data_IF_131857270603
#
_entry.id   IF_131857270603
#
_cell.length_a   1.000
_cell.length_b   1.000
_cell.length_c   1.000
_cell.angle_alpha   90.00
_cell.angle_beta   90.00
_cell.angle_gamma   90.00
#
_symmetry.space_group_name_H-M   'P 1'
#
loop_
_entity.id
_entity.type
_entity.pdbx_description
1 polymer ?
#
# COMPACT_ATOMS: atom_id res chain seq x y z
N UNK A 1 1.31 -8.27 25.44
CA UNK A 1 1.72 -8.14 24.15
C UNK A 1 0.97 -6.80 23.91
N UNK A 2 1.46 -5.47 23.42
CA UNK A 2 1.10 -4.38 22.97
C UNK A 2 0.34 -4.82 21.58
N UNK A 3 -1.22 -5.03 21.36
CA UNK A 3 -1.95 -5.15 20.15
C UNK A 3 -1.36 -4.30 19.29
N UNK A 4 -0.80 -4.67 18.02
CA UNK A 4 -1.02 -4.33 16.67
C UNK A 4 -2.12 -3.20 16.20
N UNK A 5 -1.87 -2.39 16.08
CA UNK A 5 -2.84 -1.01 15.43
C UNK A 5 -2.42 -0.93 13.67
N UNK A 6 -3.75 -1.08 12.97
CA UNK A 6 -3.67 -0.80 11.58
C UNK A 6 -5.09 0.15 11.18
N UNK A 7 -4.43 1.61 10.66
CA UNK A 7 -5.35 2.63 10.69
C UNK A 7 -5.28 2.56 9.04
N UNK A 8 -6.75 2.23 8.49
CA UNK A 8 -6.63 2.57 7.09
C UNK A 8 -7.22 4.26 6.95
N UNK A 9 -7.00 4.99 6.46
CA UNK A 9 -7.34 6.42 6.61
C UNK A 9 -7.05 7.04 4.87
N UNK A 10 -8.13 8.06 4.69
CA UNK A 10 -8.14 8.11 3.18
C UNK A 10 -6.41 9.29 2.76
N UNK A 11 -6.49 9.94 1.99
CA UNK A 11 -5.33 10.93 1.21
C UNK A 11 -5.32 12.39 1.82
N UNK A 12 -6.64 12.78 2.27
CA UNK A 12 -7.08 13.82 2.87
C UNK A 12 -6.27 14.18 4.29
N UNK A 13 -6.95 12.77 4.85
CA UNK A 13 -6.56 12.47 6.56
C UNK A 13 -5.24 12.66 6.57
N UNK A 14 -4.24 11.63 5.88
CA UNK A 14 -2.86 11.42 5.54
C UNK A 14 -2.07 12.35 5.34
N UNK A 15 -2.19 13.57 4.73
CA UNK A 15 -2.00 14.66 4.22
C UNK A 15 -1.81 15.48 5.45
N UNK A 16 -2.74 15.55 6.16
CA UNK A 16 -2.86 16.67 7.68
C UNK A 16 -2.49 15.91 8.66
N UNK A 17 -1.63 14.53 8.79
CA UNK A 17 -1.50 13.26 9.84
C UNK A 17 0.04 14.40 10.38
N UNK A 18 0.31 14.22 10.92
CA UNK A 18 1.71 14.78 11.49
C UNK A 18 2.39 13.67 12.23
N UNK A 19 3.64 13.07 11.55
CA UNK A 19 4.23 11.98 11.60
C UNK A 19 4.13 11.50 13.32
N UNK A 20 3.94 10.06 13.45
CA UNK A 20 3.59 9.99 14.71
C UNK A 20 4.93 9.32 15.59
N UNK A 21 5.76 9.14 16.32
CA UNK A 21 7.01 8.18 16.85
C UNK A 21 7.21 7.24 17.36
N UNK A 22 7.54 6.28 16.63
CA UNK A 22 7.43 5.08 16.57
C UNK A 22 6.35 4.16 15.17
N UNK A 23 5.25 4.85 14.73
CA UNK A 23 4.60 4.77 13.45
C UNK A 23 5.02 4.63 12.64
N UNK A 24 4.57 3.82 11.44
CA UNK A 24 5.13 3.83 10.03
C UNK A 24 3.78 4.45 9.19
N UNK A 25 3.80 5.29 8.05
CA UNK A 25 3.09 4.92 6.98
C UNK A 25 3.33 4.36 5.75
N UNK A 26 1.98 3.81 5.14
CA UNK A 26 2.17 3.08 4.21
C UNK A 26 1.16 3.63 2.62
N UNK A 27 1.72 4.34 2.09
CA UNK A 27 1.02 5.01 1.11
C UNK A 27 0.89 4.28 -0.59
N UNK A 28 -0.44 3.67 -0.61
CA UNK A 28 -0.56 2.95 -2.21
C UNK A 28 -1.23 4.47 -2.96
N UNK A 29 -0.61 4.36 -3.98
CA UNK A 29 -1.44 5.18 -5.15
C UNK A 29 -2.02 4.92 -6.47
N UNK A 30 -3.36 4.69 -6.79
CA UNK A 30 -3.31 4.24 -8.29
C UNK A 30 -2.58 5.54 -9.19
N UNK A 31 -2.10 4.18 -10.21
CA UNK A 31 -0.87 4.98 -10.88
C UNK A 31 -1.21 6.66 -11.95
N UNK A 32 -2.93 6.92 -12.18
CA UNK A 32 -3.30 7.88 -12.20
C UNK A 32 -3.67 8.81 -11.24
N UNK A 33 -3.32 8.58 -10.04
CA UNK A 33 -3.28 9.76 -9.44
C UNK A 33 -1.74 10.59 -9.15
N UNK A 34 -2.01 11.76 -8.37
CA UNK A 34 -0.98 11.86 -7.53
C UNK A 34 -0.18 11.52 -6.12
N UNK A 35 0.84 11.06 -5.89
CA UNK A 35 1.14 10.81 -5.27
C UNK A 35 0.64 11.52 -3.36
N UNK A 36 0.31 11.31 -2.73
CA UNK A 36 -0.35 12.19 -1.10
C UNK A 36 1.23 12.68 -0.82
N UNK A 37 1.11 14.19 -0.28
CA UNK A 37 1.82 15.13 -0.04
C UNK A 37 2.39 14.71 1.66
N UNK A 38 2.97 13.51 1.94
CA UNK A 38 2.78 13.53 3.66
C UNK A 38 4.13 14.20 4.11
N UNK A 39 4.14 14.02 5.45
CA UNK A 39 5.18 14.67 6.19
C UNK A 39 6.36 13.62 5.92
N UNK A 40 7.14 14.15 7.19
CA UNK A 40 8.50 13.56 7.17
C UNK A 40 8.21 12.18 8.68
N UNK A 41 7.60 11.25 8.16
CA UNK A 41 7.55 9.66 8.71
C UNK A 41 8.70 9.31 8.63
N UNK A 42 9.08 8.77 9.39
CA UNK A 42 10.47 8.15 10.11
C UNK A 42 10.59 7.02 8.90
N UNK A 43 9.55 5.83 8.94
CA UNK A 43 9.51 4.87 8.41
C UNK A 43 8.33 5.32 6.79
N UNK A 44 8.06 5.27 6.43
CA UNK A 44 7.04 5.80 5.00
C UNK A 44 7.31 4.37 4.05
N UNK A 45 6.79 3.56 3.18
CA UNK A 45 6.44 2.80 2.04
C UNK A 45 5.66 3.55 0.98
N UNK A 46 5.77 3.95 -0.25
CA UNK A 46 5.42 3.97 -0.94
C UNK A 46 5.51 2.99 -2.24
N UNK A 47 4.16 2.93 -2.87
CA UNK A 47 3.39 2.15 -4.12
C UNK A 47 2.88 2.86 -5.29
N UNK A 48 2.69 2.53 -6.36
CA UNK A 48 1.44 2.67 -7.21
C UNK A 48 1.03 1.12 -7.81
N UNK A 49 -0.39 0.73 -7.59
CA UNK A 49 -0.82 -0.17 -8.25
C UNK A 49 -2.75 0.55 -7.60
N UNK A 50 -3.11 -0.19 -8.95
CA UNK A 50 -4.68 0.09 -8.37
C UNK A 50 -5.04 -1.13 -7.08
N UNK A 51 -5.52 -0.44 -6.12
CA UNK A 51 -6.47 -1.37 -5.42
C UNK A 51 -7.35 -1.95 -5.28
N UNK A 52 -7.80 -2.57 -6.73
CA UNK A 52 -8.87 -3.10 -6.99
C UNK A 52 -9.12 -4.66 -7.05
N UNK A 53 -10.48 -5.46 -6.89
CA UNK A 53 -9.90 -6.69 -6.73
C UNK A 53 -10.91 -7.20 -8.36
N UNK A 54 -10.54 -8.47 -8.57
CA UNK A 54 -11.10 -9.06 -10.18
C UNK A 54 -12.03 -10.84 -9.80
N UNK A 55 -13.27 -10.82 -10.52
CA UNK A 55 -13.75 -12.13 -9.94
C UNK A 55 -12.32 -13.32 -11.04
N UNK A 56 -12.63 -14.29 -10.65
CA UNK A 56 -12.08 -15.28 -11.72
C UNK A 56 -12.44 -15.41 -13.19
N UNK A 57 -13.86 -14.89 -13.08
CA UNK A 57 -14.40 -14.97 -14.29
C UNK A 57 -14.27 -13.71 -15.31
N UNK A 58 -14.02 -12.47 -15.01
CA UNK A 58 -12.56 -11.56 -15.10
C UNK A 58 -11.62 -11.76 -15.80
N UNK A 59 -10.66 -12.58 -15.15
CA UNK A 59 -9.50 -13.14 -15.85
C UNK A 59 -9.68 -13.99 -16.99
N UNK A 60 -10.75 -14.62 -16.98
CA UNK A 60 -11.56 -15.66 -17.83
C UNK A 60 -11.89 -15.16 -19.12
N UNK A 61 -12.73 -14.22 -19.04
CA UNK A 61 -13.32 -13.54 -20.01
C UNK A 61 -12.22 -12.39 -21.07
N UNK A 62 -11.50 -12.12 -20.01
CA UNK A 62 -10.47 -10.79 -20.74
C UNK A 62 -8.69 -12.01 -21.39
N UNK A 63 -8.38 -12.59 -21.19
CA UNK A 63 -7.46 -13.70 -21.97
C UNK A 63 -6.05 -12.63 -21.59
N UNK A 64 -5.66 -12.61 -22.89
CA UNK A 64 -4.36 -11.88 -23.30
C UNK A 64 -4.28 -10.40 -23.89
N UNK A 65 -5.80 -9.67 -23.39
CA UNK A 65 -6.13 -8.54 -23.01
C UNK A 65 -5.99 -7.99 -21.25
N UNK A 66 -6.43 -9.01 -20.57
CA UNK A 66 -5.88 -8.54 -19.06
C UNK A 66 -4.86 -8.45 -19.25
N UNK A 67 -3.69 -8.68 -18.86
CA UNK A 67 -2.14 -8.31 -19.14
C UNK A 67 -2.09 -7.00 -19.46
N UNK A 68 -2.76 -6.61 -21.04
CA UNK A 68 -2.65 -4.92 -21.28
C UNK A 68 -3.67 -3.93 -20.56
N UNK A 69 -4.58 -4.70 -19.80
CA UNK A 69 -5.66 -3.55 -19.23
C UNK A 69 -5.42 -3.45 -17.45
N UNK A 70 -4.53 -4.52 -17.10
CA UNK A 70 -4.58 -4.66 -15.47
C UNK A 70 -2.95 -4.75 -15.59
N UNK A 71 -2.00 -4.68 -16.18
CA UNK A 71 -0.49 -3.72 -15.53
C UNK A 71 -0.55 -3.44 -14.56
N UNK A 72 -1.52 -2.18 -14.55
CA UNK A 72 -1.50 -1.17 -13.43
C UNK A 72 -1.97 -1.42 -11.87
N UNK A 73 -2.31 -3.02 -12.21
CA UNK A 73 -2.45 -3.78 -10.45
C UNK A 73 -1.30 -4.86 -9.72
N UNK A 74 -1.58 -4.87 -8.70
CA UNK A 74 -0.04 -5.06 -8.05
C UNK A 74 -0.12 -6.35 -8.60
N UNK A 75 1.27 -6.81 -8.53
CA UNK A 75 1.81 -8.04 -9.67
C UNK A 75 2.70 -8.71 -8.13
N UNK A 76 3.58 -9.63 -9.04
CA UNK A 76 4.24 -10.64 -7.47
C UNK A 76 5.26 -9.76 -7.26
N UNK A 77 6.00 -9.21 -7.78
CA UNK A 77 7.08 -8.23 -7.16
C UNK A 77 6.97 -7.32 -6.08
N UNK A 78 5.46 -6.52 -6.84
CA UNK A 78 5.42 -6.05 -5.68
C UNK A 78 4.28 -6.10 -4.57
N UNK A 79 3.65 -7.18 -4.53
CA UNK A 79 3.41 -8.09 -3.11
C UNK A 79 4.77 -8.56 -2.04
N UNK A 80 5.43 -9.55 -2.68
CA UNK A 80 6.84 -9.51 -2.24
C UNK A 80 7.43 -8.33 -1.78
N UNK A 81 7.61 -7.41 -2.13
CA UNK A 81 8.34 -6.00 -1.56
C UNK A 81 7.25 -5.90 -0.95
N UNK A 82 5.76 -5.36 -0.54
CA UNK A 82 5.56 -5.09 0.60
C UNK A 82 5.11 -6.38 1.48
N UNK A 83 5.13 -7.36 1.37
CA UNK A 83 5.74 -8.45 2.41
C UNK A 83 6.72 -8.11 3.02
N UNK A 84 7.88 -8.12 2.37
CA UNK A 84 8.88 -7.81 2.98
C UNK A 84 9.34 -6.19 4.13
N UNK A 85 8.77 -5.43 3.77
CA UNK A 85 8.11 -4.49 4.39
C UNK A 85 7.37 -4.64 5.49
N UNK A 86 6.35 -4.72 5.31
CA UNK A 86 5.65 -5.22 6.37
C UNK A 86 6.25 -6.06 7.20
N UNK A 87 7.37 -6.74 7.37
CA UNK A 87 7.95 -8.06 8.25
C UNK A 87 8.68 -7.36 8.29
N UNK A 88 9.27 -6.27 8.30
CA UNK A 88 11.06 -5.29 8.78
C UNK A 88 10.33 -4.46 9.05
N UNK A 89 9.37 -3.88 9.32
CA UNK A 89 8.45 -2.57 10.13
C UNK A 89 8.00 -3.72 11.67
N UNK A 90 7.70 -4.83 11.40
CA UNK A 90 7.20 -5.97 12.71
C UNK A 90 8.35 -6.00 13.19
N UNK A 91 9.68 -6.27 12.46
CA UNK A 91 10.78 -7.11 13.48
C UNK A 91 11.23 -5.52 13.73
N UNK A 92 11.20 -4.64 13.35
CA UNK A 92 11.50 -3.07 13.96
C UNK A 92 10.54 -2.90 15.06
N UNK A 93 9.72 -3.38 16.00
CA UNK A 93 9.24 -3.10 16.75
C UNK A 93 8.16 -1.94 16.77
N UNK A 94 7.63 -1.87 15.24
CA UNK A 94 6.44 -0.81 14.83
C UNK A 94 5.26 -1.49 15.14
N UNK A 95 4.63 -0.56 16.11
CA UNK A 95 3.33 -1.21 16.71
C UNK A 95 1.80 -0.47 15.93
N UNK A 96 2.08 0.55 15.22
CA UNK A 96 1.70 1.64 14.37
C UNK A 96 1.45 1.90 12.56
N UNK A 97 0.79 1.30 12.24
CA UNK A 97 0.51 1.12 10.74
C UNK A 97 -0.74 2.38 10.58
#
# INVERSE_FOLDING_TARGET
MLSKKVFFISQAEAERLEPVPGAAMISITDPDKSPAALGQWGQLYRDSFYDGGYSENTIHTMKAAFRMNYASYIDSSQAEKLSAVLDGLVGSGIDQI
#
